data_IF_869386705667
#
_entry.id   IF_869386705667
#
_cell.length_a   1.000
_cell.length_b   1.000
_cell.length_c   1.000
_cell.angle_alpha   90.00
_cell.angle_beta   90.00
_cell.angle_gamma   90.00
#
_symmetry.space_group_name_H-M   'P 1'
#
loop_
_entity.id
_entity.type
_entity.pdbx_description
1 polymer ?
#
# COMPACT_ATOMS: atom_id res chain seq x y z
N UNK A 1 8.29 12.25 15.51
CA UNK A 1 7.20 11.61 16.21
C UNK A 1 7.97 10.79 16.92
N UNK A 2 8.98 9.77 16.80
CA UNK A 2 9.85 8.63 17.84
C UNK A 2 10.31 9.37 18.84
N UNK A 3 11.31 10.46 18.47
CA UNK A 3 11.78 11.06 19.07
C UNK A 3 10.85 11.96 20.40
N UNK A 4 10.01 12.86 20.17
CA UNK A 4 9.02 13.49 20.56
C UNK A 4 8.19 12.17 21.74
N UNK A 5 7.54 11.19 21.47
CA UNK A 5 6.94 10.30 21.94
C UNK A 5 8.02 9.77 23.10
N UNK A 6 9.58 9.26 23.15
CA UNK A 6 10.45 8.95 24.09
C UNK A 6 10.06 10.26 24.97
N UNK A 7 10.61 11.45 24.54
CA UNK A 7 10.90 12.51 25.66
C UNK A 7 9.61 12.79 26.45
N UNK A 8 8.68 12.78 25.76
CA UNK A 8 7.35 12.88 26.91
C UNK A 8 6.83 11.38 27.47
N UNK A 9 7.93 10.30 27.43
CA UNK A 9 7.49 9.12 28.02
C UNK A 9 6.12 8.41 27.46
N UNK A 10 5.23 8.62 26.55
CA UNK A 10 4.22 8.26 26.09
C UNK A 10 4.62 6.63 25.24
N UNK A 11 3.30 5.82 25.22
CA UNK A 11 3.54 4.82 24.23
C UNK A 11 2.70 5.37 22.80
N UNK A 12 3.30 4.38 21.77
CA UNK A 12 2.71 4.46 20.73
C UNK A 12 2.66 3.47 20.37
N UNK A 13 1.63 3.11 19.74
CA UNK A 13 1.14 1.92 18.25
C UNK A 13 0.91 2.22 16.97
N UNK A 14 1.18 1.75 15.85
CA UNK A 14 0.87 1.99 14.76
C UNK A 14 -0.01 0.37 14.43
N UNK A 15 -0.92 0.85 13.92
CA UNK A 15 -2.22 -0.16 13.45
C UNK A 15 -1.88 -1.17 12.11
N UNK A 16 -1.39 -2.22 12.45
CA UNK A 16 -1.19 -3.18 11.39
C UNK A 16 -1.24 -4.65 11.76
N UNK A 17 -3.01 -4.77 12.22
CA UNK A 17 -3.63 -6.31 12.97
C UNK A 17 -3.09 -7.28 12.26
N UNK A 18 -3.12 -6.95 10.61
CA UNK A 18 -2.81 -8.61 9.68
C UNK A 18 -1.32 -8.83 10.29
N UNK A 19 -0.44 -8.21 10.05
CA UNK A 19 1.02 -9.14 10.30
C UNK A 19 0.84 -9.66 12.06
N UNK A 20 -0.11 -9.22 12.62
CA UNK A 20 -0.21 -10.15 14.03
C UNK A 20 -1.17 -11.22 13.91
N UNK A 21 -1.85 -11.43 13.02
CA UNK A 21 -2.56 -12.70 12.86
C UNK A 21 -2.55 -13.62 12.69
N UNK A 22 -2.89 -14.76 13.11
CA UNK A 22 -1.88 -16.90 13.18
C UNK A 22 -1.90 -16.96 11.38
N UNK A 23 -2.89 -16.61 10.59
CA UNK A 23 -2.33 -16.46 9.29
C UNK A 23 -0.85 -16.41 8.79
N UNK A 24 -0.79 -15.06 9.16
CA UNK A 24 0.80 -14.99 8.45
C UNK A 24 1.43 -15.13 9.11
N UNK A 25 1.40 -15.32 10.57
CA UNK A 25 2.67 -16.66 11.24
C UNK A 25 2.75 -18.26 10.64
N UNK A 26 1.86 -18.91 10.45
CA UNK A 26 1.53 -20.32 10.19
C UNK A 26 1.97 -20.24 7.93
N UNK A 27 2.19 -18.91 7.37
CA UNK A 27 2.85 -18.95 6.36
C UNK A 27 4.17 -18.78 6.72
N UNK A 28 4.84 -17.97 7.73
CA UNK A 28 6.19 -17.95 7.76
C UNK A 28 6.65 -19.50 8.02
N UNK A 29 6.29 -20.19 8.77
CA UNK A 29 6.37 -21.45 9.50
C UNK A 29 6.48 -22.05 8.75
N UNK A 30 5.62 -22.32 7.41
CA UNK A 30 5.32 -23.36 6.46
C UNK A 30 6.79 -22.68 5.16
N UNK A 31 6.84 -21.49 4.84
CA UNK A 31 7.84 -21.31 4.16
C UNK A 31 9.15 -21.44 4.90
N UNK A 32 9.44 -21.51 6.15
CA UNK A 32 10.92 -21.75 6.70
C UNK A 32 10.99 -23.47 6.96
N UNK A 33 9.98 -23.80 7.39
CA UNK A 33 10.12 -25.68 7.23
C UNK A 33 10.48 -25.98 5.79
N UNK A 34 9.99 -25.59 4.99
CA UNK A 34 10.62 -25.65 3.25
C UNK A 34 9.61 -26.55 2.65
N UNK A 35 8.51 -26.81 3.23
CA UNK A 35 6.75 -27.09 3.03
C UNK A 35 6.82 -26.84 1.08
N UNK A 36 6.92 -25.93 0.59
CA UNK A 36 6.80 -25.44 -0.69
C UNK A 36 8.09 -25.15 -1.26
N UNK A 37 9.04 -25.76 -0.71
CA UNK A 37 10.55 -25.70 -1.48
C UNK A 37 10.87 -24.13 -1.79
N UNK A 38 11.70 -24.00 -2.50
CA UNK A 38 12.21 -22.55 -2.53
C UNK A 38 11.43 -21.76 -3.39
N UNK A 39 10.97 -20.80 -3.18
CA UNK A 39 10.24 -19.97 -3.37
C UNK A 39 11.26 -18.69 -4.55
N UNK A 40 10.67 -18.24 -5.47
CA UNK A 40 11.23 -17.78 -7.11
C UNK A 40 10.76 -16.80 -7.29
N UNK A 41 8.92 -16.90 -7.56
CA UNK A 41 8.21 -16.14 -7.54
C UNK A 41 7.13 -15.71 -7.21
N UNK A 42 6.87 -14.26 -6.95
CA UNK A 42 5.68 -14.50 -5.83
C UNK A 42 4.15 -13.19 -6.97
N UNK A 43 3.21 -13.53 -6.58
CA UNK A 43 2.33 -12.94 -7.31
C UNK A 43 1.17 -12.28 -6.27
N UNK A 44 0.75 -11.09 -5.74
CA UNK A 44 0.22 -9.96 -5.34
C UNK A 44 -0.44 -9.34 -5.82
N UNK A 45 -1.95 -9.44 -5.31
CA UNK A 45 -2.44 -8.77 -6.29
C UNK A 45 -4.00 -7.88 -5.18
N UNK A 46 -4.70 -6.93 -5.65
CA UNK A 46 -5.72 -6.06 -4.45
C UNK A 46 -6.69 -5.86 -5.73
N UNK A 47 -8.17 -5.90 -5.80
CA UNK A 47 -8.83 -5.58 -6.66
C UNK A 47 -9.70 -4.15 -6.06
N UNK A 48 -8.99 -3.61 -5.06
CA UNK A 48 -9.31 -2.33 -4.40
C UNK A 48 -8.81 -1.37 -5.61
N UNK A 49 -9.80 -0.78 -6.14
CA UNK A 49 -9.38 0.35 -7.14
C UNK A 49 -9.20 1.93 -6.02
N UNK A 50 -8.20 2.19 -5.99
CA UNK A 50 -7.78 3.60 -5.18
C UNK A 50 -7.31 4.76 -6.53
N UNK A 51 -7.80 4.44 -7.09
CA UNK A 51 -7.85 5.89 -8.41
C UNK A 51 -9.11 6.21 -9.03
N UNK A 52 -8.83 7.50 -9.86
CA UNK A 52 -10.53 7.77 -10.59
C UNK A 52 -10.28 8.03 -11.99
N UNK A 53 -11.13 7.91 -12.65
CA UNK A 53 -10.86 8.20 -14.24
C UNK A 53 -11.58 9.42 -14.33
N UNK A 54 -12.18 10.34 -13.57
CA UNK A 54 -12.89 11.72 -13.91
C UNK A 54 -12.03 12.50 -12.31
N UNK A 55 -11.73 14.11 -13.01
CA UNK A 55 -10.98 14.66 -12.18
C UNK A 55 -11.78 14.83 -10.94
N UNK A 56 -11.28 15.35 -9.57
CA UNK A 56 -11.53 15.71 -8.18
C UNK A 56 -12.97 17.00 -8.73
N UNK A 57 -14.17 16.88 -8.76
CA UNK A 57 -14.96 17.52 -8.56
C UNK A 57 -14.71 18.89 -8.02
N UNK A 58 -15.67 20.36 -8.31
CA UNK A 58 -15.78 21.10 -7.94
C UNK A 58 -15.77 21.26 -6.08
N UNK A 59 -14.78 22.21 -5.25
CA UNK A 59 -15.01 21.97 -4.07
C UNK A 59 -16.51 22.77 -3.36
N UNK A 60 -16.90 22.05 -2.34
CA UNK A 60 -18.27 22.29 -1.72
C UNK A 60 -18.55 22.76 -0.41
N UNK A 61 -19.50 23.15 0.56
CA UNK A 61 -19.68 23.84 1.48
C UNK A 61 -19.39 22.34 2.37
N UNK A 62 -18.59 22.64 3.57
CA UNK A 62 -17.84 22.18 4.40
C UNK A 62 -18.68 21.58 5.48
N UNK A 63 -19.17 20.22 6.18
CA UNK A 63 -20.09 20.20 6.89
C UNK A 63 -19.35 20.84 8.39
N UNK A 64 -20.63 21.37 8.90
CA UNK A 64 -20.29 21.69 10.12
C UNK A 64 -19.69 21.23 11.46
N UNK A 65 -19.86 19.91 11.31
CA UNK A 65 -19.16 19.17 12.62
C UNK A 65 -18.21 18.60 11.96
N UNK A 66 -17.30 19.01 10.83
CA UNK A 66 -16.52 18.94 10.47
C UNK A 66 -14.72 19.71 10.56
N UNK A 67 -13.89 19.13 11.50
CA UNK A 67 -12.87 20.57 11.09
C UNK A 67 -12.18 20.12 9.79
N UNK A 68 -12.05 21.03 8.74
CA UNK A 68 -11.61 21.06 7.91
C UNK A 68 -10.15 20.92 7.60
N UNK A 69 -10.01 22.15 8.12
CA UNK A 69 -8.37 22.27 8.25
C UNK A 69 -7.14 21.44 8.96
N UNK A 70 -7.94 20.55 10.43
CA UNK A 70 -7.22 19.48 10.85
C UNK A 70 -6.95 18.50 10.15
N UNK A 71 -8.27 17.86 9.52
CA UNK A 71 -8.18 16.99 8.36
C UNK A 71 -7.28 17.04 7.36
N UNK A 72 -7.09 18.26 7.10
CA UNK A 72 -6.46 18.14 5.66
C UNK A 72 -4.66 18.11 6.10
N UNK A 73 -4.50 18.69 7.63
CA UNK A 73 -3.19 18.30 8.06
C UNK A 73 -1.80 18.98 7.41
N UNK A 74 -0.59 18.04 7.20
CA UNK A 74 0.33 18.61 6.43
C UNK A 74 0.23 18.87 4.98
N UNK A 75 -0.89 18.78 4.27
CA UNK A 75 -1.27 18.95 3.11
C UNK A 75 -1.26 20.20 2.60
N UNK A 76 -1.14 20.61 1.39
CA UNK A 76 -1.12 22.05 0.88
C UNK A 76 -3.08 22.27 0.34
N UNK A 77 -2.97 23.24 1.37
CA UNK A 77 -4.45 23.74 1.49
C UNK A 77 -5.46 23.99 0.85
N UNK A 78 -7.00 23.38 0.74
CA UNK A 78 -7.59 23.48 -0.28
C UNK A 78 -9.07 23.24 0.16
N UNK A 79 -10.03 23.77 -0.37
CA UNK A 79 -11.34 24.03 -0.21
C UNK A 79 -11.78 22.48 0.12
N UNK A 80 -12.97 22.47 0.76
CA UNK A 80 -13.77 20.93 1.22
C UNK A 80 -14.19 20.35 0.07
N UNK A 81 -13.99 18.61 -0.17
CA UNK A 81 -14.17 18.22 -1.24
C UNK A 81 -15.19 17.06 -0.93
N UNK A 82 -16.17 16.64 -1.45
CA UNK A 82 -17.23 15.23 -0.92
C UNK A 82 -16.11 13.98 -1.61
N UNK A 83 -15.41 13.94 -2.89
CA UNK A 83 -14.68 13.14 -3.21
C UNK A 83 -13.62 13.10 -2.52
N UNK A 84 -13.17 13.44 -1.27
CA UNK A 84 -11.76 13.10 -0.56
C UNK A 84 -12.39 12.77 0.50
N UNK A 85 -13.18 13.06 1.02
CA UNK A 85 -13.72 12.79 2.72
C UNK A 85 -15.18 11.90 2.24
N UNK A 86 -15.03 11.09 3.36
CA UNK A 86 -14.24 10.55 4.22
C UNK A 86 -12.92 9.48 3.86
N UNK A 87 -13.61 8.95 2.80
CA UNK A 87 -12.48 7.86 2.00
C UNK A 87 -12.08 7.97 0.36
N UNK A 88 -12.19 8.95 -0.16
CA UNK A 88 -12.26 8.93 -1.65
C UNK A 88 -10.13 9.59 -1.63
N UNK A 89 -10.07 10.28 -0.53
CA UNK A 89 -8.60 10.54 -0.28
C UNK A 89 -7.58 9.64 -0.77
N UNK A 90 -7.68 8.44 -0.71
CA UNK A 90 -6.77 7.01 -1.68
C UNK A 90 -6.31 7.39 -2.40
N UNK A 91 -7.10 8.27 -3.45
CA UNK A 91 -7.18 7.85 -4.75
C UNK A 91 -6.34 8.79 -5.67
N UNK A 92 -6.07 10.54 -4.63
CA UNK A 92 -5.20 11.16 -4.79
C UNK A 92 -3.91 11.50 -4.37
N UNK A 93 -3.26 11.70 -4.96
CA UNK A 93 -1.57 11.67 -5.16
C UNK A 93 -0.86 12.68 -4.25
N UNK A 94 -1.93 13.83 -4.17
CA UNK A 94 -1.45 15.03 -2.91
C UNK A 94 -2.11 14.15 -0.97
N UNK A 95 -3.06 12.91 -1.38
CA UNK A 95 -3.56 12.51 0.13
C UNK A 95 -3.12 11.73 0.42
N UNK A 96 -2.93 10.34 -0.90
CA UNK A 96 -2.91 8.99 -0.73
C UNK A 96 -1.89 8.50 -1.49
N UNK A 97 -1.58 7.24 -1.39
CA UNK A 97 -0.50 6.57 -2.28
C UNK A 97 -1.03 5.06 -2.76
N UNK A 98 -2.20 5.72 -3.33
CA UNK A 98 -2.97 4.48 -4.13
C UNK A 98 -3.37 3.12 -3.68
N UNK A 99 -3.57 1.88 -4.29
CA UNK A 99 -3.97 0.82 -3.83
C UNK A 99 -2.47 0.60 -3.48
N UNK A 100 -1.69 0.35 -4.04
CA UNK A 100 -0.40 -0.62 -3.21
C UNK A 100 -0.13 0.24 -1.99
N UNK A 101 -0.11 1.64 -1.87
CA UNK A 101 -0.23 2.30 -0.61
C UNK A 101 -0.76 1.61 0.67
N UNK A 102 -2.37 2.13 0.19
CA UNK A 102 -3.35 1.57 1.18
C UNK A 102 -3.33 -0.07 1.26
N UNK A 103 -3.83 -1.15 0.62
CA UNK A 103 -3.58 -2.37 0.46
C UNK A 103 -1.98 -3.12 0.38
N UNK A 104 -1.10 -2.37 -0.44
CA UNK A 104 0.50 -3.56 -0.25
C UNK A 104 0.77 -3.72 1.07
N UNK A 105 0.47 -2.71 2.18
CA UNK A 105 1.32 -3.28 3.67
C UNK A 105 0.41 -4.21 3.99
N UNK A 106 -0.32 -4.64 3.57
CA UNK A 106 -1.81 -5.99 3.91
C UNK A 106 -0.98 -7.12 3.32
N UNK A 107 -0.85 -7.31 1.98
CA UNK A 107 -0.66 -7.80 1.10
C UNK A 107 0.64 -8.40 0.90
N UNK A 108 1.36 -7.79 0.71
CA UNK A 108 3.14 -8.02 0.70
C UNK A 108 3.48 -8.13 2.14
N UNK A 109 3.06 -7.30 2.89
CA UNK A 109 3.25 -7.81 4.47
C UNK A 109 4.36 -9.17 4.89
N UNK A 110 3.17 -10.07 4.86
CA UNK A 110 3.39 -11.69 5.03
C UNK A 110 4.62 -11.98 4.10
N UNK A 111 4.78 -11.56 2.81
CA UNK A 111 5.41 -12.01 1.72
C UNK A 111 6.82 -11.73 2.76
N UNK A 112 6.51 -10.49 2.87
CA UNK A 112 8.57 -9.84 2.99
C UNK A 112 9.01 -10.30 4.28
N UNK A 113 8.16 -10.88 5.43
CA UNK A 113 8.39 -11.79 6.56
C UNK A 113 8.76 -13.11 6.24
N UNK A 114 7.78 -13.74 5.50
CA UNK A 114 8.11 -15.15 4.97
C UNK A 114 9.54 -15.65 4.21
N UNK A 115 9.54 -14.33 3.80
CA UNK A 115 10.92 -14.50 2.47
C UNK A 115 12.16 -13.98 3.15
N UNK A 116 11.97 -13.29 4.32
CA UNK A 116 13.16 -12.26 4.81
C UNK A 116 13.60 -11.48 3.81
N UNK A 117 12.40 -10.72 2.83
CA UNK A 117 13.12 -9.93 1.74
C UNK A 117 13.67 -8.60 2.62
N UNK A 118 14.47 -7.73 1.58
CA UNK A 118 15.16 -6.44 2.28
C UNK A 118 14.68 -5.32 0.59
N UNK A 119 15.89 -4.85 0.55
CA UNK A 119 15.80 -3.91 -0.41
C UNK A 119 15.67 -4.50 -1.63
N UNK A 120 15.17 -4.54 -2.08
CA UNK A 120 15.28 -5.24 -3.96
C UNK A 120 16.36 -4.35 -4.65
N UNK A 121 17.04 -4.86 -5.77
CA UNK A 121 18.07 -4.55 -6.67
C UNK A 121 17.07 -3.89 -7.51
N UNK A 122 15.88 -4.17 -8.13
CA UNK A 122 15.38 -3.32 -9.30
C UNK A 122 14.21 -3.06 -8.85
N UNK A 123 13.28 -2.15 -9.51
CA UNK A 123 11.66 -2.37 -9.37
C UNK A 123 11.65 -1.36 -10.70
N UNK A 124 10.64 -1.82 -11.58
CA UNK A 124 9.78 -1.84 -13.33
C UNK A 124 8.45 -1.83 -12.88
N UNK A 125 7.77 -0.27 -13.76
CA UNK A 125 6.86 -0.50 -13.69
C UNK A 125 6.34 -0.97 -15.05
N UNK A 126 6.01 -2.43 -14.92
CA UNK A 126 5.07 -3.34 -16.48
C UNK A 126 4.56 -2.81 -17.53
N UNK A 127 3.48 -2.64 -16.60
CA UNK A 127 1.97 -2.55 -17.29
C UNK A 127 1.51 -0.72 -16.69
N UNK A 128 0.85 0.22 -17.03
CA UNK A 128 0.07 1.29 -16.24
C UNK A 128 -0.93 1.79 -17.20
N UNK A 129 -2.14 2.02 -16.70
CA UNK A 129 -3.66 3.00 -17.08
C UNK A 129 -3.30 3.59 -16.58
N UNK A 130 -3.38 4.92 -16.81
CA UNK A 130 -3.73 6.26 -16.31
C UNK A 130 -4.43 6.73 -15.26
N UNK A 131 -4.78 7.36 -14.11
CA UNK A 131 -6.18 7.95 -14.05
C UNK A 131 -6.53 9.37 -14.34
N UNK A 132 -7.23 9.81 -13.84
CA UNK A 132 -8.08 11.21 -13.74
C UNK A 132 -6.28 12.28 -13.62
N UNK A 133 -6.35 13.20 -13.80
CA UNK A 133 -5.51 14.59 -13.68
C UNK A 133 -5.12 14.14 -11.99
N UNK A 134 -4.13 14.11 -11.37
CA UNK A 134 -3.82 14.16 -9.66
C UNK A 134 -4.48 12.94 -9.34
N UNK A 135 -4.69 12.15 -9.69
CA UNK A 135 -5.28 10.41 -9.45
C UNK A 135 -3.89 9.65 -9.80
N UNK A 136 -4.10 8.55 -9.10
CA UNK A 136 -3.48 7.25 -9.11
C UNK A 136 -3.60 6.62 -10.56
N UNK A 137 -2.85 5.93 -10.61
CA UNK A 137 -3.02 4.96 -11.87
C UNK A 137 -4.58 3.94 -11.74
N UNK A 138 -5.64 3.52 -12.63
CA UNK A 138 -6.38 2.65 -13.05
C UNK A 138 -5.97 1.12 -12.91
N UNK A 139 -4.78 1.02 -13.38
CA UNK A 139 -4.33 -0.59 -13.54
C UNK A 139 -2.63 -0.22 -13.15
N UNK A 140 -1.68 -0.98 -12.25
CA UNK A 140 -0.65 -0.98 -11.90
C UNK A 140 -0.11 -2.41 -12.02
N UNK A 141 0.90 -2.89 -12.68
CA UNK A 141 1.62 -3.97 -12.87
C UNK A 141 3.10 -3.51 -12.38
N UNK A 142 3.22 -3.77 -11.11
CA UNK A 142 4.95 -3.50 -10.62
C UNK A 142 5.55 -4.93 -10.76
N UNK A 143 6.96 -4.62 -10.68
CA UNK A 143 7.71 -6.20 -10.89
C UNK A 143 9.04 -5.46 -9.69
N UNK A 144 9.78 -6.12 -8.75
CA UNK A 144 10.43 -6.13 -7.72
C UNK A 144 11.25 -7.71 -8.12
N UNK A 145 12.58 -7.62 -8.09
CA UNK A 145 14.11 -8.44 -8.15
C UNK A 145 14.14 -8.41 -7.14
N UNK A 146 14.66 -8.86 -6.33
CA UNK A 146 15.04 -9.06 -4.97
C UNK A 146 16.53 -10.20 -4.90
N UNK A 147 17.37 -10.04 -4.46
CA UNK A 147 19.06 -10.42 -4.33
C UNK A 147 18.49 -12.05 -3.30
N UNK A 148 19.65 -13.13 -3.93
CA UNK A 148 19.79 -13.90 -2.91
C UNK A 148 20.29 -13.75 -1.67
N UNK A 149 19.53 -14.40 -0.38
CA UNK A 149 19.71 -13.49 0.83
C UNK A 149 19.83 -15.27 1.94
N UNK A 150 21.42 -15.43 1.86
CA UNK A 150 22.28 -16.51 2.58
C UNK A 150 21.72 -17.65 1.75
N UNK A 151 20.66 -18.91 2.02
CA UNK A 151 20.24 -19.93 1.28
C UNK A 151 18.97 -19.77 0.55
N UNK A 152 18.76 -18.51 0.12
CA UNK A 152 17.01 -18.27 0.06
C UNK A 152 17.84 -18.02 -1.56
N UNK A 153 16.81 -18.06 -2.07
CA UNK A 153 16.92 -18.00 -3.99
C UNK A 153 16.39 -16.26 -4.10
N UNK A 154 17.09 -15.95 -5.20
CA UNK A 154 16.47 -15.06 -5.78
C UNK A 154 15.10 -15.11 -5.96
N UNK A 155 14.03 -13.73 -5.80
CA UNK A 155 12.51 -13.31 -5.99
C UNK A 155 12.29 -12.50 -6.76
N UNK A 156 11.44 -13.01 -7.59
CA UNK A 156 10.64 -11.32 -8.36
C UNK A 156 9.54 -11.58 -7.81
N UNK A 157 8.66 -10.62 -7.61
CA UNK A 157 7.34 -10.26 -6.99
C UNK A 157 6.83 -9.56 -7.65
N UNK A 158 5.65 -9.77 -7.92
CA UNK A 158 4.93 -9.05 -8.63
C UNK A 158 3.46 -8.19 -7.76
N UNK A 159 3.26 -7.41 -8.94
CA UNK A 159 2.05 -6.28 -7.95
C UNK A 159 1.50 -5.87 -8.90
N UNK A 160 -0.04 -6.40 -8.66
CA UNK A 160 -1.62 -6.15 -9.51
C UNK A 160 -2.04 -5.33 -8.73
N UNK A 161 -2.96 -4.28 -9.52
CA UNK A 161 -4.10 -3.72 -8.56
C UNK A 161 -5.01 -3.26 -10.14
N UNK A 162 -6.40 -3.05 -9.64
CA UNK A 162 -7.10 -2.61 -10.95
C UNK A 162 -7.81 -3.38 -11.64
N UNK A 163 -7.13 -5.05 -11.72
CA UNK A 163 -7.10 -6.30 -12.49
C UNK A 163 -8.95 -6.76 -12.50
N UNK A 164 -10.04 -6.34 -12.92
CA UNK A 164 -10.81 -7.07 -13.18
C UNK A 164 -10.63 -8.15 -14.29
N UNK A 165 -10.70 -9.11 -13.65
CA UNK A 165 -10.89 -10.34 -14.76
C UNK A 165 -9.55 -11.08 -15.73
N UNK A 166 -8.42 -10.50 -15.71
CA UNK A 166 -7.22 -10.50 -16.51
C UNK A 166 -6.14 -11.18 -15.93
N UNK A 167 -5.69 -11.94 -15.30
CA UNK A 167 -4.69 -13.26 -14.58
C UNK A 167 -5.23 -14.29 -15.52
#
# INVERSE_FOLDING_TARGET
>A
MLAEARANRVVTQMGQHGHSNEGARRLCEYVWAGVIGQVTEVYCWCDRLNAREQPLAQDSECPKNLDWDKWIGPAAWRGYNRGLHPVGWYSWRRFGSATIGNMGNHVIDPVFWALKLGSPESVQLVDYRPGAEASWGLRDHIVWKFPKRGDLAPVEMHWFDGLKGDL
#
